data_IF_593260982306
#
_entry.id   IF_593260982306
#
_cell.length_a   1.000
_cell.length_b   1.000
_cell.length_c   1.000
_cell.angle_alpha   90.00
_cell.angle_beta   90.00
_cell.angle_gamma   90.00
#
_symmetry.space_group_name_H-M   'P 1'
#
loop_
_entity.id
_entity.type
_entity.pdbx_description
1 polymer ?
#
# COMPACT_ATOMS: atom_id res chain seq x y z
N UNK A 1 29.58 16.80 -17.78
CA UNK A 1 28.67 17.26 -17.00
C UNK A 1 29.18 17.15 -15.28
N UNK A 2 29.48 17.87 -14.84
CA UNK A 2 29.93 17.85 -13.05
C UNK A 2 28.57 17.68 -12.37
N UNK A 3 28.22 16.45 -11.46
CA UNK A 3 27.52 16.32 -10.71
C UNK A 3 27.63 17.12 -9.98
N UNK A 4 26.94 18.41 -9.28
CA UNK A 4 27.01 18.96 -7.82
C UNK A 4 26.40 17.66 -7.11
N UNK A 5 27.23 17.50 -5.84
CA UNK A 5 26.51 16.44 -4.71
C UNK A 5 26.08 17.88 -3.96
N UNK A 6 24.94 18.18 -3.76
CA UNK A 6 24.26 19.29 -3.09
C UNK A 6 24.27 18.46 -1.80
N UNK A 7 24.85 18.76 -0.75
CA UNK A 7 25.31 17.63 0.27
C UNK A 7 23.69 18.25 0.99
N UNK A 8 22.87 17.56 0.84
CA UNK A 8 21.46 17.77 1.76
C UNK A 8 22.22 16.56 2.85
N UNK A 9 22.50 17.38 4.22
CA UNK A 9 22.74 16.01 5.54
C UNK A 9 21.36 15.73 5.40
N UNK A 10 20.51 14.42 4.48
CA UNK A 10 19.64 13.66 4.94
C UNK A 10 19.37 13.08 6.49
N UNK A 11 19.29 13.36 7.19
CA UNK A 11 18.67 12.87 8.50
C UNK A 11 17.80 11.35 7.80
N UNK A 12 18.39 10.45 8.51
CA UNK A 12 18.01 9.22 8.17
C UNK A 12 16.64 8.43 8.64
N UNK A 13 15.53 8.31 7.68
CA UNK A 13 14.40 7.83 8.07
C UNK A 13 14.48 7.38 10.03
N UNK A 14 13.35 7.28 10.50
CA UNK A 14 12.88 6.95 11.51
C UNK A 14 13.07 5.59 11.64
N UNK A 15 13.17 4.50 12.47
CA UNK A 15 12.80 2.88 12.52
C UNK A 15 11.99 2.78 12.06
N UNK A 16 11.15 1.78 11.44
CA UNK A 16 9.66 1.44 11.03
C UNK A 16 8.75 2.92 10.81
N UNK A 17 9.55 3.53 9.93
CA UNK A 17 8.94 5.04 8.94
C UNK A 17 8.50 4.47 7.46
N UNK A 18 7.33 4.96 7.36
CA UNK A 18 7.28 4.83 5.82
C UNK A 18 8.28 5.54 4.99
N UNK A 19 8.98 4.64 4.06
CA UNK A 19 9.33 5.82 3.32
C UNK A 19 9.13 5.45 1.14
N UNK A 20 9.38 6.39 0.63
CA UNK A 20 9.04 7.83 0.86
C UNK A 20 8.14 8.53 1.93
N UNK A 21 8.26 9.12 2.44
CA UNK A 21 7.86 9.94 3.42
C UNK A 21 6.32 10.03 2.81
N UNK A 22 5.02 9.61 3.40
CA UNK A 22 4.03 10.48 2.57
C UNK A 22 3.96 12.00 2.77
N UNK A 23 2.93 12.35 1.82
CA UNK A 23 2.96 13.82 2.29
C UNK A 23 2.38 14.23 3.48
N UNK A 24 1.04 13.62 4.01
CA UNK A 24 0.60 13.71 5.22
C UNK A 24 0.43 12.62 5.45
N UNK A 25 0.40 11.88 6.81
CA UNK A 25 0.19 10.88 7.91
C UNK A 25 -0.30 11.54 8.90
N UNK A 26 -1.67 10.76 9.00
CA UNK A 26 -2.08 11.04 10.70
C UNK A 26 -2.36 9.20 11.27
N UNK A 27 -1.87 8.87 12.18
CA UNK A 27 -1.46 7.53 12.53
C UNK A 27 -2.02 7.48 13.94
N UNK A 28 -2.79 6.46 14.41
CA UNK A 28 -2.99 6.00 15.70
C UNK A 28 -2.09 4.85 16.17
N UNK A 29 -2.04 5.03 17.55
CA UNK A 29 -1.31 4.05 18.56
C UNK A 29 -2.04 2.71 18.73
N UNK A 30 -3.09 2.64 17.76
CA UNK A 30 -3.76 1.35 17.87
C UNK A 30 -3.26 0.31 16.45
N UNK A 31 -2.94 -0.88 17.33
CA UNK A 31 -2.22 -2.37 16.31
C UNK A 31 -3.33 -2.73 15.85
N UNK A 32 -3.19 -3.15 14.58
CA UNK A 32 -3.98 -4.44 13.93
C UNK A 32 -3.28 -5.67 13.42
N UNK A 33 -3.67 -6.78 13.35
CA UNK A 33 -3.56 -7.81 13.19
C UNK A 33 -4.42 -8.35 11.92
N UNK A 34 -3.12 -8.81 11.51
CA UNK A 34 -3.47 -9.59 9.96
C UNK A 34 -3.40 -10.81 9.72
N UNK A 35 -4.33 -11.79 9.30
CA UNK A 35 -4.51 -12.87 9.39
C UNK A 35 -3.55 -13.42 7.63
N UNK A 36 -2.26 -13.73 7.55
CA UNK A 36 -1.73 -14.13 6.27
C UNK A 36 -2.94 -14.84 4.90
N UNK A 37 -3.43 -15.48 5.80
CA UNK A 37 -3.87 -17.00 4.65
C UNK A 37 -5.37 -16.43 4.58
N UNK A 38 -5.88 -15.11 5.72
CA UNK A 38 -7.54 -14.81 5.06
C UNK A 38 -7.75 -13.40 4.61
N UNK A 39 -6.69 -12.07 4.57
CA UNK A 39 -7.31 -11.31 4.16
C UNK A 39 -7.00 -11.40 2.68
N UNK A 40 -8.49 -10.55 1.90
CA UNK A 40 -8.55 -10.58 0.60
C UNK A 40 -8.44 -9.25 0.12
N UNK A 41 -7.71 -9.65 -0.80
CA UNK A 41 -7.59 -8.15 -1.51
C UNK A 41 -8.07 -7.98 -2.74
N UNK A 42 -9.06 -7.06 -3.21
CA UNK A 42 -10.25 -6.36 -3.91
C UNK A 42 -9.74 -5.05 -5.14
N UNK A 43 -10.11 -5.11 -6.04
CA UNK A 43 -9.77 -3.88 -6.84
C UNK A 43 -11.07 -3.47 -7.44
N UNK A 44 -11.54 -2.52 -7.72
CA UNK A 44 -12.74 -2.00 -8.90
C UNK A 44 -12.55 -1.87 -9.78
N UNK A 45 -11.28 -1.78 -10.62
CA UNK A 45 -11.07 -2.00 -11.83
C UNK A 45 -10.85 -3.14 -12.47
N UNK A 46 -11.84 -3.63 -13.70
CA UNK A 46 -11.76 -4.53 -13.97
C UNK A 46 -10.58 -5.25 -15.18
N UNK A 47 -9.88 -6.29 -15.51
CA UNK A 47 -9.25 -6.49 -16.73
C UNK A 47 -8.14 -5.43 -16.53
N UNK A 48 -6.86 -5.25 -15.63
CA UNK A 48 -5.89 -4.57 -15.06
C UNK A 48 -5.07 -5.59 -14.91
N UNK A 49 -3.73 -5.64 -16.07
CA UNK A 49 -2.51 -6.62 -16.09
C UNK A 49 -1.74 -5.73 -14.66
N UNK A 50 -1.48 -4.92 -14.73
CA UNK A 50 -0.77 -4.12 -14.07
C UNK A 50 -1.07 -4.15 -12.22
N UNK A 51 -2.66 -4.17 -12.04
CA UNK A 51 -2.79 -4.17 -10.88
C UNK A 51 -2.76 -5.43 -10.61
N UNK A 52 -3.09 -6.35 -11.27
CA UNK A 52 -3.23 -7.89 -11.62
C UNK A 52 -1.40 -8.69 -10.88
N UNK A 53 -0.87 -7.92 -11.63
CA UNK A 53 1.00 -8.60 -11.25
C UNK A 53 1.19 -7.91 -10.06
N UNK A 54 1.21 -6.49 -9.49
CA UNK A 54 1.10 -5.94 -8.63
C UNK A 54 0.90 -6.73 -7.53
N UNK A 55 -0.54 -6.99 -7.53
CA UNK A 55 -1.08 -7.99 -6.25
C UNK A 55 -0.33 -9.10 -5.88
N UNK A 56 -0.40 -9.84 -7.55
CA UNK A 56 1.00 -11.22 -7.05
C UNK A 56 2.13 -11.02 -6.72
N UNK A 57 2.59 -9.40 -6.59
CA UNK A 57 3.70 -9.42 -6.16
C UNK A 57 4.16 -8.78 -4.75
N UNK A 58 3.13 -7.68 -4.52
CA UNK A 58 2.83 -7.84 -3.02
C UNK A 58 2.40 -8.86 -1.95
N UNK A 59 1.40 -9.96 -2.56
CA UNK A 59 0.71 -10.57 -1.49
C UNK A 59 2.11 -11.67 -0.78
N UNK A 60 3.07 -12.17 -1.31
CA UNK A 60 4.15 -12.61 -0.60
C UNK A 60 5.13 -11.97 0.23
N UNK A 61 4.99 -10.17 -0.32
CA UNK A 61 5.67 -9.32 0.44
C UNK A 61 5.02 -9.02 1.80
N UNK A 62 3.68 -8.70 1.85
CA UNK A 62 3.32 -8.92 3.20
C UNK A 62 3.13 -9.83 3.89
N UNK A 63 2.79 -11.53 3.47
CA UNK A 63 3.00 -12.28 3.79
C UNK A 63 3.97 -13.22 3.49
N UNK A 64 5.44 -12.73 4.30
CA UNK A 64 6.26 -14.36 3.76
C UNK A 64 6.14 -15.17 4.56
N UNK A 65 5.92 -16.76 3.82
CA UNK A 65 6.02 -18.17 3.93
C UNK A 65 6.37 -18.20 5.41
N UNK A 66 7.13 -17.62 6.37
CA UNK A 66 7.68 -17.99 7.48
C UNK A 66 6.42 -17.30 8.67
N UNK A 67 6.09 -16.13 8.30
CA UNK A 67 4.80 -15.58 9.20
C UNK A 67 3.47 -15.85 8.73
N UNK A 68 3.52 -16.84 7.15
CA UNK A 68 1.77 -17.01 7.26
C UNK A 68 1.57 -17.97 8.36
N UNK A 69 2.06 -18.84 8.92
CA UNK A 69 1.73 -19.90 10.07
C UNK A 69 1.44 -19.32 11.27
N UNK A 70 1.19 -17.92 11.58
CA UNK A 70 0.96 -17.17 12.92
C UNK A 70 -0.17 -16.57 12.75
N UNK A 71 -1.11 -17.29 13.87
CA UNK A 71 -2.35 -16.36 14.11
C UNK A 71 -2.20 -15.83 14.80
N UNK A 72 -3.27 -14.78 14.48
CA UNK A 72 -3.15 -13.05 16.36
C UNK A 72 -3.90 -14.33 17.21
N UNK A 73 -3.40 -13.79 18.46
CA UNK A 73 -3.77 -14.33 19.66
C UNK A 73 -5.13 -14.35 19.71
N UNK A 74 -5.78 -15.17 20.41
CA UNK A 74 -6.66 -15.52 20.52
C UNK A 74 -7.83 -14.12 20.93
N UNK A 75 -9.02 -13.99 21.07
CA UNK A 75 -9.95 -13.15 21.59
C UNK A 75 -9.65 -11.44 20.82
N UNK A 76 -8.30 -11.42 20.12
CA UNK A 76 -8.33 -10.19 19.05
C UNK A 76 -9.15 -10.27 17.87
N UNK A 77 -10.13 -8.93 18.25
CA UNK A 77 -11.01 -8.40 17.27
C UNK A 77 -10.47 -6.79 16.20
N UNK A 78 -9.57 -6.96 16.35
CA UNK A 78 -9.22 -5.87 15.80
C UNK A 78 -8.23 -6.69 14.63
N UNK A 79 -8.80 -7.19 13.24
CA UNK A 79 -8.08 -8.02 12.68
C UNK A 79 -8.43 -7.35 11.63
N UNK A 80 -7.71 -7.16 10.82
CA UNK A 80 -7.78 -6.53 9.29
C UNK A 80 -7.80 -7.96 8.05
N UNK A 81 -9.18 -7.55 7.83
CA UNK A 81 -9.74 -8.66 6.80
C UNK A 81 -9.26 -8.36 5.16
N UNK A 82 -9.58 -7.30 4.60
CA UNK A 82 -9.52 -6.67 3.05
C UNK A 82 -8.58 -5.53 2.77
N UNK A 83 -8.25 -5.54 1.89
CA UNK A 83 -7.59 -4.41 1.44
C UNK A 83 -8.27 -4.31 -0.25
N UNK A 84 -9.02 -3.01 -0.08
CA UNK A 84 -9.67 -2.36 -1.19
C UNK A 84 -9.15 -1.38 -2.28
N UNK A 85 -8.68 -1.69 -3.42
CA UNK A 85 -7.92 -0.83 -4.23
C UNK A 85 -9.02 0.24 -4.89
N UNK A 86 -9.32 1.49 -5.10
CA UNK A 86 -10.09 1.78 -5.94
C UNK A 86 -9.80 3.09 -6.47
N UNK A 87 -9.80 2.86 -7.78
CA UNK A 87 -9.64 3.90 -8.51
C UNK A 87 -11.16 4.78 -8.50
N UNK A 88 -10.86 6.39 -8.42
CA UNK A 88 -11.93 7.70 -8.50
C UNK A 88 -12.13 7.81 -10.11
N UNK A 89 -13.44 7.83 -9.86
CA UNK A 89 -13.91 8.48 -11.48
C UNK A 89 -13.28 7.29 -12.36
N UNK A 90 -14.17 7.10 -13.15
CA UNK A 90 -13.78 6.11 -14.82
C UNK A 90 -12.42 5.17 -14.30
N UNK A 91 -12.83 4.21 -13.49
CA UNK A 91 -11.94 3.46 -13.48
C UNK A 91 -11.64 2.27 -14.84
N UNK A 92 -10.19 3.07 -15.02
CA UNK A 92 -9.37 2.48 -16.26
C UNK A 92 -8.02 2.45 -15.81
N UNK A 93 -7.92 0.84 -17.11
CA UNK A 93 -6.46 0.50 -16.73
C UNK A 93 -5.25 0.98 -17.76
N UNK A 94 -4.64 2.01 -17.03
CA UNK A 94 -3.54 3.03 -17.93
C UNK A 94 -2.43 2.25 -18.41
N UNK A 95 -2.03 2.11 -19.66
CA UNK A 95 -0.95 1.16 -19.86
C UNK A 95 0.54 1.86 -20.20
N UNK A 96 0.88 3.24 -19.84
CA UNK A 96 2.53 3.69 -19.72
C UNK A 96 1.61 4.77 -18.94
N UNK A 97 2.89 4.99 -18.30
CA UNK A 97 3.07 5.99 -17.07
C UNK A 97 3.71 7.48 -18.25
N UNK A 98 2.70 8.39 -17.76
CA UNK A 98 2.95 9.45 -18.52
C UNK A 98 3.66 10.81 -17.62
N UNK A 99 4.68 11.84 -18.09
CA UNK A 99 5.21 12.88 -16.76
C UNK A 99 3.57 13.64 -16.22
N UNK A 100 2.82 13.60 -16.86
CA UNK A 100 1.95 14.62 -16.13
C UNK A 100 0.48 12.94 -15.36
N UNK A 101 0.89 11.91 -15.33
CA UNK A 101 0.42 10.81 -14.53
C UNK A 101 0.26 11.22 -13.81
N UNK A 102 -0.88 10.62 -13.22
CA UNK A 102 -1.51 11.07 -11.50
C UNK A 102 -1.55 9.99 -10.18
N UNK A 103 0.19 10.32 -9.77
CA UNK A 103 0.40 9.49 -8.29
C UNK A 103 0.03 9.75 -7.19
N UNK A 104 -0.93 10.54 -6.82
CA UNK A 104 -1.51 10.74 -6.23
C UNK A 104 -2.57 9.72 -4.95
N UNK A 105 -2.56 9.30 -4.25
CA UNK A 105 -3.35 8.40 -3.42
C UNK A 105 -3.56 8.98 -2.03
N UNK A 106 -4.75 7.76 -1.60
CA UNK A 106 -5.15 8.17 -0.12
C UNK A 106 -5.31 6.57 0.34
N UNK A 107 -4.28 6.61 1.52
CA UNK A 107 -4.35 4.69 2.45
C UNK A 107 -5.22 5.19 3.69
N UNK A 108 -6.58 4.54 3.42
CA UNK A 108 -7.40 4.94 5.16
C UNK A 108 -6.80 3.21 5.61
N UNK A 109 -7.04 3.30 6.93
CA UNK A 109 -7.23 1.65 7.66
C UNK A 109 -7.58 2.09 8.53
N UNK A 110 -8.82 1.25 8.95
CA UNK A 110 -9.59 1.15 9.74
C UNK A 110 -9.82 -0.15 10.08
N UNK A 111 -10.67 -0.44 11.40
CA UNK A 111 -10.22 -1.84 12.29
C UNK A 111 -10.47 -2.98 11.95
N UNK A 112 -11.02 -3.08 10.29
CA UNK A 112 -11.34 -4.35 9.87
C UNK A 112 -10.80 -3.94 8.17
N UNK A 113 -10.90 -3.13 7.56
CA UNK A 113 -10.51 -2.95 6.33
C UNK A 113 -9.57 -1.63 5.80
N UNK A 114 -9.04 -2.02 5.03
CA UNK A 114 -7.78 -1.08 4.42
C UNK A 114 -8.21 -0.60 3.42
N UNK A 115 -8.46 0.85 2.60
CA UNK A 115 -8.87 1.18 1.18
C UNK A 115 -7.08 2.12 1.01
N UNK A 116 -6.86 1.50 -0.08
CA UNK A 116 -6.34 2.23 -1.34
C UNK A 116 -7.16 3.19 -2.06
N UNK A 117 -7.47 4.49 -2.19
CA UNK A 117 -7.95 5.23 -3.15
C UNK A 117 -6.86 6.24 -3.91
N UNK A 118 -6.93 5.79 -5.02
CA UNK A 118 -6.42 6.72 -5.92
C UNK A 118 -7.02 7.13 -7.16
N UNK A 119 -6.63 8.53 -8.17
CA UNK A 119 -7.06 8.64 -9.27
C UNK A 119 -6.57 7.84 -10.67
N UNK A 120 -5.79 7.43 -10.78
CA UNK A 120 -5.25 6.61 -11.54
C UNK A 120 -4.85 4.70 -11.30
N UNK A 121 -4.11 4.39 -12.28
CA UNK A 121 -3.32 2.91 -11.51
C UNK A 121 -2.15 3.50 -10.68
N UNK A 122 -1.37 4.52 -10.82
CA UNK A 122 -0.20 5.00 -10.22
C UNK A 122 -0.16 5.34 -9.05
N UNK A 123 -1.03 6.29 -8.74
CA UNK A 123 -1.60 5.89 -7.10
C UNK A 123 -1.72 4.99 -6.91
N UNK A 124 -2.61 3.65 -7.12
CA UNK A 124 -3.19 3.14 -6.04
C UNK A 124 -1.40 2.10 -5.75
N UNK A 125 -0.40 2.04 -7.02
CA UNK A 125 0.96 1.29 -7.23
C UNK A 125 1.60 2.13 -5.89
N UNK A 126 1.40 3.40 -5.61
CA UNK A 126 1.93 4.28 -4.23
C UNK A 126 1.28 3.76 -3.37
N UNK A 127 -0.13 4.00 -2.81
CA UNK A 127 -0.41 3.03 -2.13
C UNK A 127 0.05 1.90 -1.50
N UNK A 128 -0.01 0.67 -2.42
CA UNK A 128 -0.11 -0.71 -1.81
C UNK A 128 1.32 -0.88 -1.68
N UNK A 129 2.42 0.31 -2.39
CA UNK A 129 3.60 0.38 -2.02
C UNK A 129 4.07 0.57 0.08
N UNK A 130 3.31 1.89 0.19
CA UNK A 130 3.26 2.26 1.69
C UNK A 130 2.38 1.37 2.45
N UNK A 131 1.56 0.25 1.82
CA UNK A 131 0.62 -0.41 2.66
C UNK A 131 1.71 -1.38 3.05
N UNK A 132 2.66 -2.09 2.40
CA UNK A 132 3.75 -3.19 2.56
C UNK A 132 4.52 -2.66 3.54
N UNK A 133 4.85 -1.40 3.97
CA UNK A 133 5.98 -1.08 4.84
C UNK A 133 5.34 -0.63 6.12
N UNK A 134 3.62 -0.56 6.39
CA UNK A 134 3.09 -0.48 7.74
C UNK A 134 3.60 -1.74 8.29
#
# INVERSE_FOLDING_TARGET
>A
IKIFRKNFQGERSPPNAVWPHPQQINASNELLYIRPHAIMIHSNIQTCDIITKAIQRYEPIFFPPKLSMRDPPSGVNNILQNLTLNIRDNPQCEQYIQHDSNETYTLTINLQMAIVEASSVWGLLRGLETFSQL
#
